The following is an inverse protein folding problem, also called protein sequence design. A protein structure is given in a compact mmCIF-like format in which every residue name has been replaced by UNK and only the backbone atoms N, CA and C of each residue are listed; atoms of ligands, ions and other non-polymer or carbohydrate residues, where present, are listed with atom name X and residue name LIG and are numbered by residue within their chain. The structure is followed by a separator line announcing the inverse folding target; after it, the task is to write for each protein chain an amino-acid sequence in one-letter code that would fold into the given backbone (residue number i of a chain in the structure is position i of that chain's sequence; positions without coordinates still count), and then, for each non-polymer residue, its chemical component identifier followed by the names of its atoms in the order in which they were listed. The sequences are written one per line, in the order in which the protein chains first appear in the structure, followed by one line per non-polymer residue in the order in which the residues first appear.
data_IF_903217332143
#
_entry.id   IF_903217332143
#
_cell.length_a   1.000
_cell.length_b   1.000
_cell.length_c   1.000
_cell.angle_alpha   90.00
_cell.angle_beta   90.00
_cell.angle_gamma   90.00
#
_symmetry.space_group_name_H-M   'P 1'
#
loop_
_entity.id
_entity.type
_entity.pdbx_description
1 polymer ?
#
# COMPACT_ATOMS: atom_id res chain seq x y z
N UNK A 1 -31.93 5.74 29.46
CA UNK A 1 -31.80 7.31 29.11
C UNK A 1 -30.81 7.44 27.96
N UNK A 2 -31.13 7.59 26.67
CA UNK A 2 -30.29 7.38 25.78
C UNK A 2 -29.44 8.98 24.97
N UNK A 3 -28.53 9.06 25.34
CA UNK A 3 -27.97 10.31 24.49
C UNK A 3 -27.98 9.89 23.41
N UNK A 4 -29.07 11.12 22.55
CA UNK A 4 -29.16 11.17 20.95
C UNK A 4 -28.02 12.02 21.31
N UNK A 5 -26.74 11.57 20.41
CA UNK A 5 -25.17 11.96 20.03
C UNK A 5 -25.93 12.64 18.57
N UNK A 6 -26.23 14.06 19.07
CA UNK A 6 -26.72 15.23 17.88
C UNK A 6 -25.71 15.51 16.66
N UNK A 7 -25.01 14.32 15.98
CA UNK A 7 -25.01 14.44 15.03
C UNK A 7 -25.74 15.14 13.60
N UNK A 8 -25.48 16.09 13.41
CA UNK A 8 -26.23 17.30 12.04
C UNK A 8 -26.79 15.56 11.01
N UNK A 9 -27.95 15.64 10.94
CA UNK A 9 -28.38 14.85 9.53
C UNK A 9 -27.21 15.23 8.37
N UNK A 10 -27.08 14.04 6.99
CA UNK A 10 -25.95 14.71 6.19
C UNK A 10 -27.08 15.28 5.20
N UNK A 11 -26.10 16.81 4.52
CA UNK A 11 -27.21 17.77 3.94
C UNK A 11 -27.01 17.01 2.63
N UNK A 12 -28.24 16.88 1.70
CA UNK A 12 -28.47 16.66 0.26
C UNK A 12 -27.92 17.63 -0.42
N UNK A 13 -26.90 18.56 -1.22
CA UNK A 13 -26.58 19.31 -2.22
C UNK A 13 -26.06 18.63 -3.64
N UNK A 14 -27.30 18.71 -4.45
CA UNK A 14 -27.79 18.02 -5.05
C UNK A 14 -27.84 16.50 -5.30
N UNK A 15 -27.21 15.91 -6.17
CA UNK A 15 -26.47 14.53 -6.30
C UNK A 15 -25.86 13.81 -5.19
N UNK A 16 -25.10 14.86 -4.41
CA UNK A 16 -24.58 14.44 -2.94
C UNK A 16 -24.82 14.41 -1.89
N UNK A 17 -24.61 13.42 -0.75
CA UNK A 17 -24.33 14.25 0.77
C UNK A 17 -23.49 14.39 1.36
N UNK A 18 -23.63 15.90 2.21
CA UNK A 18 -22.28 16.11 2.36
C UNK A 18 -22.32 15.98 3.81
N UNK A 19 -21.48 15.33 4.50
CA UNK A 19 -21.70 15.19 6.21
C UNK A 19 -20.49 16.15 6.83
N UNK A 20 -21.22 16.19 8.08
CA UNK A 20 -20.86 17.76 9.01
C UNK A 20 -19.37 17.43 9.14
N UNK A 21 -18.72 16.05 8.86
CA UNK A 21 -17.45 15.76 9.17
C UNK A 21 -16.61 16.20 7.90
N UNK A 22 -17.21 16.85 6.92
CA UNK A 22 -16.84 17.10 5.95
C UNK A 22 -16.59 16.23 4.93
N UNK A 23 -17.19 14.68 4.82
CA UNK A 23 -17.31 13.74 4.26
C UNK A 23 -18.54 14.24 2.98
N UNK A 24 -17.84 13.62 1.86
CA UNK A 24 -18.66 13.42 0.85
C UNK A 24 -19.45 12.14 0.26
N UNK A 25 -20.30 11.76 -0.23
CA UNK A 25 -20.89 10.18 -0.30
C UNK A 25 -21.92 11.10 -1.46
N UNK A 26 -22.45 9.86 -2.48
CA UNK A 26 -23.17 9.76 -3.56
C UNK A 26 -24.98 9.70 -3.03
N UNK A 27 -25.62 10.70 -3.26
CA UNK A 27 -27.15 10.37 -3.16
C UNK A 27 -27.61 9.59 -3.56
N UNK A 28 -27.28 8.69 -4.72
CA UNK A 28 -27.98 7.84 -5.68
C UNK A 28 -26.32 7.36 -6.43
N UNK A 29 -26.65 6.42 -6.56
CA UNK A 29 -25.47 5.57 -7.34
C UNK A 29 -25.59 4.94 -8.44
N UNK A 30 -27.24 5.16 -9.06
CA UNK A 30 -27.63 4.86 -10.18
C UNK A 30 -27.15 5.28 -10.98
N UNK A 31 -27.01 6.59 -11.40
CA UNK A 31 -26.57 7.72 -12.35
C UNK A 31 -24.91 7.15 -12.88
N UNK A 32 -23.93 6.25 -11.49
CA UNK A 32 -22.95 6.10 -12.38
C UNK A 32 -23.47 4.39 -12.89
N UNK A 33 -23.52 3.76 -12.24
CA UNK A 33 -24.02 2.55 -12.77
C UNK A 33 -24.21 2.02 -14.12
N UNK A 34 -24.75 3.02 -14.64
CA UNK A 34 -25.03 2.30 -16.44
C UNK A 34 -23.80 2.94 -17.09
N UNK A 35 -22.45 3.75 -16.14
CA UNK A 35 -21.09 4.23 -17.10
C UNK A 35 -20.68 2.85 -17.60
N UNK A 36 -19.95 2.84 -18.58
CA UNK A 36 -19.01 1.82 -18.93
C UNK A 36 -17.76 1.99 -18.18
N UNK A 37 -17.26 2.77 -17.29
CA UNK A 37 -16.09 3.13 -16.80
C UNK A 37 -16.46 2.86 -15.51
N UNK A 38 -18.11 2.28 -14.77
CA UNK A 38 -18.05 1.52 -13.67
C UNK A 38 -18.02 0.39 -13.35
N UNK A 39 -17.45 -0.33 -12.15
CA UNK A 39 -16.87 -1.33 -11.78
C UNK A 39 -17.25 -1.52 -10.20
N UNK A 40 -17.59 -2.24 -9.52
CA UNK A 40 -17.82 -2.33 -8.24
C UNK A 40 -16.94 -2.19 -7.24
N UNK A 41 -15.62 -2.62 -7.56
CA UNK A 41 -14.58 -2.31 -7.28
C UNK A 41 -13.55 -0.72 -7.41
N UNK A 42 -14.65 -0.27 -8.45
CA UNK A 42 -13.93 1.28 -8.58
C UNK A 42 -14.94 2.19 -8.31
N UNK A 43 -16.23 1.85 -7.63
CA UNK A 43 -17.50 2.18 -6.95
C UNK A 43 -16.89 3.16 -5.91
N UNK A 44 -17.63 4.35 -5.61
CA UNK A 44 -17.17 4.95 -4.39
C UNK A 44 -17.94 4.36 -3.11
N UNK A 45 -16.66 4.08 -2.28
CA UNK A 45 -17.26 3.41 -1.01
C UNK A 45 -18.05 4.24 0.08
N UNK A 46 -19.58 3.76 0.31
CA UNK A 46 -20.70 4.19 0.97
C UNK A 46 -19.84 4.68 2.64
N UNK A 47 -20.38 5.76 3.15
CA UNK A 47 -19.69 5.87 4.46
C UNK A 47 -20.08 4.68 5.86
N UNK A 48 -20.93 4.20 5.58
CA UNK A 48 -21.59 2.65 6.53
C UNK A 48 -20.45 1.89 5.75
N UNK A 49 -19.67 1.55 5.04
CA UNK A 49 -19.06 0.55 4.78
C UNK A 49 -17.54 0.75 4.99
N UNK A 50 -17.48 2.23 5.64
CA UNK A 50 -15.92 2.42 6.07
C UNK A 50 -15.37 2.42 7.57
N UNK A 51 -15.57 0.85 7.94
CA UNK A 51 -15.65 0.57 9.15
C UNK A 51 -14.03 0.78 9.69
N UNK A 52 -12.82 1.34 9.01
CA UNK A 52 -11.70 1.47 9.50
C UNK A 52 -11.58 2.40 10.50
N UNK A 53 -11.09 1.73 11.79
CA UNK A 53 -10.93 3.21 12.97
C UNK A 53 -9.15 3.08 12.84
N UNK A 54 -9.02 3.85 13.88
CA UNK A 54 -7.62 4.81 13.67
C UNK A 54 -6.06 3.40 14.09
N UNK A 55 -6.73 2.44 14.96
CA UNK A 55 -6.08 1.18 14.89
C UNK A 55 -6.24 0.35 13.69
N UNK A 56 -6.80 0.18 12.94
CA UNK A 56 -6.67 -0.50 11.47
C UNK A 56 -5.70 0.36 10.76
N UNK A 57 -6.06 1.04 10.68
CA UNK A 57 -4.98 1.88 9.84
C UNK A 57 -3.46 2.02 10.56
N UNK A 58 -3.14 2.00 12.11
CA UNK A 58 -1.98 1.83 12.55
C UNK A 58 -1.40 0.35 12.49
N UNK A 59 -2.20 -0.31 12.84
CA UNK A 59 -1.80 -1.77 11.84
C UNK A 59 -1.79 -2.00 10.51
N UNK A 60 -2.24 -1.92 9.88
CA UNK A 60 -1.51 -1.83 8.43
C UNK A 60 -0.25 -1.03 8.40
N UNK A 61 -0.29 0.07 8.59
CA UNK A 61 1.00 0.97 8.53
C UNK A 61 2.33 0.45 9.51
N UNK A 62 2.30 0.03 10.55
CA UNK A 62 3.40 -0.80 11.40
C UNK A 62 3.35 -2.15 10.62
N UNK A 63 2.42 -2.84 9.93
CA UNK A 63 2.93 -4.16 9.12
C UNK A 63 3.60 -3.95 7.75
N UNK A 64 3.30 -2.70 7.15
CA UNK A 64 3.94 -2.49 6.12
C UNK A 64 5.23 -1.85 6.23
N UNK A 65 5.68 -1.21 7.37
CA UNK A 65 7.05 -0.79 7.25
C UNK A 65 8.20 -2.09 8.25
N UNK A 66 7.49 -2.29 8.60
CA UNK A 66 8.16 -4.01 9.22
C UNK A 66 8.55 -4.72 7.90
N UNK A 67 9.82 -4.23 7.49
CA UNK A 67 10.03 -5.50 6.41
C UNK A 67 11.53 -5.49 6.61
N UNK A 68 12.49 -6.60 5.84
CA UNK A 68 13.78 -6.68 5.63
C UNK A 68 14.25 -5.61 4.94
N UNK A 69 14.09 -5.37 3.97
CA UNK A 69 14.99 -3.99 3.36
C UNK A 69 14.67 -2.54 3.84
N UNK A 70 13.83 -2.34 4.67
CA UNK A 70 14.18 -1.43 5.83
C UNK A 70 15.53 -1.49 6.50
N UNK A 71 15.54 -3.18 7.11
CA UNK A 71 16.57 -3.30 7.83
C UNK A 71 18.00 -2.83 7.04
N UNK A 72 17.80 -3.59 5.79
CA UNK A 72 19.14 -3.21 5.07
C UNK A 72 19.67 -2.17 5.09
N UNK A 73 18.46 -0.80 4.55
CA UNK A 73 18.64 0.47 4.12
C UNK A 73 19.53 1.11 5.75
N UNK A 74 18.83 0.93 6.62
CA UNK A 74 19.25 1.22 7.92
C UNK A 74 20.98 0.40 8.38
N UNK A 75 21.18 -0.51 7.71
CA UNK A 75 22.49 -1.06 7.95
C UNK A 75 23.64 -1.19 7.14
N UNK A 76 23.16 -0.95 5.79
CA UNK A 76 23.75 -0.20 4.46
C UNK A 76 24.30 1.64 4.70
N UNK A 77 23.53 2.03 5.90
CA UNK A 77 23.81 3.72 5.62
C UNK A 77 24.69 3.49 6.97
N UNK A 78 24.88 2.86 8.00
CA UNK A 78 25.99 2.62 8.84
C UNK A 78 27.06 2.03 8.39
N UNK A 79 26.97 0.87 7.34
CA UNK A 79 28.36 -0.05 6.53
C UNK A 79 28.99 1.10 5.83
N UNK A 80 28.27 2.05 4.82
CA UNK A 80 28.54 3.67 4.54
C UNK A 80 29.64 4.11 5.51
N UNK A 81 29.72 4.44 6.48
CA UNK A 81 30.13 5.19 8.12
C UNK A 81 29.69 5.95 8.62
N UNK A 82 28.11 5.92 8.43
CA UNK A 82 27.05 7.14 9.51
C UNK A 82 27.10 6.33 10.34
N UNK A 83 27.38 7.01 11.79
CA UNK A 83 27.10 6.59 12.97
C UNK A 83 25.58 6.36 12.81
N UNK A 84 25.56 5.40 13.76
CA UNK A 84 23.93 4.52 13.71
C UNK A 84 22.66 5.22 14.24
N UNK A 85 22.94 6.55 14.84
CA UNK A 85 22.40 7.57 15.60
C UNK A 85 22.02 8.36 14.08
N UNK A 86 23.10 8.70 13.13
CA UNK A 86 22.93 9.47 12.11
C UNK A 86 21.77 9.00 11.08
N UNK A 87 21.85 7.68 11.08
CA UNK A 87 21.68 7.09 10.26
C UNK A 87 19.74 6.80 10.53
N UNK A 88 19.78 6.46 11.94
CA UNK A 88 17.91 6.60 12.08
C UNK A 88 17.85 7.60 12.04
N UNK A 89 18.39 8.81 12.51
CA UNK A 89 17.83 10.35 11.80
C UNK A 89 17.27 10.84 10.77
N UNK A 90 18.77 10.00 9.77
CA UNK A 90 18.19 10.63 8.49
C UNK A 90 17.35 9.78 7.84
N UNK A 91 16.85 8.64 7.97
CA UNK A 91 15.81 7.58 7.80
C UNK A 91 14.17 7.96 8.34
N UNK A 92 14.74 8.91 9.57
CA UNK A 92 12.97 9.45 10.15
C UNK A 92 13.01 10.75 9.62
N UNK A 93 13.76 11.65 9.42
CA UNK A 93 13.75 12.84 8.90
C UNK A 93 13.38 12.85 6.90
N UNK A 94 13.60 12.04 6.50
CA UNK A 94 13.33 11.48 5.09
C UNK A 94 11.49 11.00 5.18
N UNK A 95 11.09 9.70 5.66
CA UNK A 95 10.21 9.76 6.34
C UNK A 95 9.01 10.30 6.46
N UNK A 96 9.28 11.80 7.36
CA UNK A 96 8.50 13.06 7.55
C UNK A 96 7.97 14.00 6.99
N UNK A 97 9.57 14.00 5.53
CA UNK A 97 9.11 14.78 4.50
C UNK A 97 8.18 13.85 3.43
N UNK A 98 8.60 12.60 3.26
CA UNK A 98 7.40 11.89 2.21
C UNK A 98 5.83 12.08 3.12
N UNK A 99 5.84 11.82 4.34
CA UNK A 99 4.46 12.10 4.30
C UNK A 99 3.43 13.33 3.96
N UNK A 100 4.56 14.65 3.72
CA UNK A 100 3.40 15.70 3.18
C UNK A 100 2.80 15.34 2.18
N UNK A 101 3.34 14.52 0.91
CA UNK A 101 2.73 14.59 -0.31
C UNK A 101 1.71 13.27 -0.22
N UNK A 102 1.45 12.47 0.82
CA UNK A 102 1.21 11.65 0.76
C UNK A 102 -0.15 11.82 1.48
N UNK A 103 -0.02 12.45 2.88
CA UNK A 103 -1.36 13.53 3.25
C UNK A 103 -2.05 14.13 2.43
N UNK A 104 -1.70 14.69 1.40
CA UNK A 104 -1.97 15.56 0.50
C UNK A 104 -2.86 14.34 -0.34
N UNK A 105 -2.25 13.33 -1.07
CA UNK A 105 -2.69 12.50 -2.05
C UNK A 105 -3.80 11.30 -1.01
N UNK A 106 -3.83 11.45 -0.23
CA UNK A 106 -4.84 10.81 0.77
C UNK A 106 -6.23 11.59 0.95
N UNK A 107 -5.96 12.36 1.00
CA UNK A 107 -7.51 13.90 1.11
C UNK A 107 -8.32 12.95 0.20
N UNK A 108 -8.17 13.23 -0.57
CA UNK A 108 -9.34 13.00 -1.62
C UNK A 108 -9.80 11.41 -1.67
N UNK A 109 -9.18 10.30 -1.97
CA UNK A 109 -9.60 9.23 -0.92
C UNK A 109 -10.07 8.87 0.10
N UNK A 110 -10.05 10.08 1.38
CA UNK A 110 -10.70 9.67 2.78
C UNK A 110 -12.12 10.36 2.52
N UNK A 111 -12.07 11.65 1.73
CA UNK A 111 -13.27 12.46 1.19
C UNK A 111 -14.35 11.86 0.81
N UNK A 112 -13.76 11.74 -0.16
CA UNK A 112 -14.97 10.95 -1.39
C UNK A 112 -15.01 9.11 -1.23
N UNK A 113 -13.95 8.63 -0.86
CA UNK A 113 -13.82 7.61 -0.65
C UNK A 113 -13.64 6.65 -1.74
N UNK A 114 -13.00 7.61 -3.40
CA UNK A 114 -13.15 7.17 -4.26
C UNK A 114 -11.35 6.52 -4.30
N UNK A 115 -11.13 5.48 -4.84
CA UNK A 115 -9.66 4.18 -5.45
C UNK A 115 -8.93 5.41 -6.04
N UNK A 116 -7.70 5.51 -6.09
CA UNK A 116 -6.90 6.12 -6.81
C UNK A 116 -6.77 5.99 -8.16
N UNK A 117 -7.41 4.67 -9.28
CA UNK A 117 -7.61 5.23 -10.46
C UNK A 117 -8.61 5.69 -10.79
N UNK A 118 -9.74 6.17 -10.10
CA UNK A 118 -10.34 6.72 -10.03
C UNK A 118 -10.29 8.57 -10.31
N UNK A 119 -9.52 8.81 -9.08
CA UNK A 119 -8.98 9.82 -8.79
C UNK A 119 -8.16 10.63 -9.80
N UNK A 120 -6.68 9.68 -10.28
CA UNK A 120 -6.03 9.71 -11.33
C UNK A 120 -6.53 10.09 -12.41
N UNK A 121 -8.13 9.91 -12.86
CA UNK A 121 -8.97 10.03 -13.75
C UNK A 121 -9.11 12.20 -14.01
N UNK A 122 -9.36 12.50 -12.91
CA UNK A 122 -9.11 14.09 -12.42
C UNK A 122 -8.42 14.59 -13.45
N UNK A 123 -7.36 14.24 -13.22
CA UNK A 123 -5.72 15.13 -13.59
C UNK A 123 -5.27 14.64 -15.01
N UNK A 124 -5.59 13.11 -15.61
CA UNK A 124 -4.80 12.67 -16.65
C UNK A 124 -5.82 11.86 -17.76
N UNK A 125 -6.88 12.94 -17.03
CA UNK A 125 -8.40 12.24 -18.60
C UNK A 125 -8.59 10.38 -18.32
N UNK A 126 -9.55 9.83 -18.50
CA UNK A 126 -9.78 8.43 -18.47
C UNK A 126 -8.76 7.45 -18.87
N UNK A 127 -8.25 7.86 -20.61
CA UNK A 127 -7.17 7.21 -20.95
C UNK A 127 -5.46 7.41 -20.01
N UNK A 128 -5.09 8.09 -19.89
CA UNK A 128 -4.21 8.59 -19.13
C UNK A 128 -4.02 8.41 -17.78
N UNK A 129 -5.34 8.37 -17.51
CA UNK A 129 -5.22 7.23 -15.64
C UNK A 129 -4.11 5.72 -15.98
N UNK A 130 -5.11 5.17 -16.57
CA UNK A 130 -4.56 3.71 -17.07
C UNK A 130 -2.05 3.90 -17.36
N UNK A 131 -1.88 4.85 -17.63
CA UNK A 131 -0.53 4.94 -17.93
C UNK A 131 0.05 5.25 -16.63
N UNK A 132 -0.56 6.21 -15.38
CA UNK A 132 -0.76 6.42 -14.46
C UNK A 132 -0.27 4.73 -13.64
N UNK A 133 -1.48 4.49 -13.54
CA UNK A 133 -2.01 2.88 -13.05
C UNK A 133 -0.46 1.93 -13.31
N UNK A 134 -0.58 1.48 -14.72
CA UNK A 134 0.57 0.93 -14.64
C UNK A 134 2.01 1.24 -14.58
N UNK A 135 1.95 2.34 -14.46
CA UNK A 135 3.83 2.44 -14.19
C UNK A 135 3.53 2.46 -12.46
N UNK A 136 2.47 2.69 -12.09
CA UNK A 136 2.57 2.67 -10.67
C UNK A 136 2.79 0.47 -10.02
N UNK A 137 1.92 0.03 -10.58
CA UNK A 137 1.94 -1.60 -11.07
C UNK A 137 3.63 -2.15 -11.42
N UNK A 138 3.95 -1.83 -11.93
CA UNK A 138 5.56 -1.92 -12.20
C UNK A 138 6.37 -1.87 -11.12
N UNK A 139 6.15 -0.67 -10.35
CA UNK A 139 6.94 -0.58 -9.21
C UNK A 139 6.62 -1.25 -8.34
N UNK A 140 4.98 -1.58 -7.96
CA UNK A 140 4.44 -2.58 -7.16
C UNK A 140 4.96 -4.11 -7.37
N UNK A 141 4.93 -4.41 -8.64
CA UNK A 141 6.02 -5.59 -9.04
C UNK A 141 7.15 -5.88 -8.64
N UNK A 142 8.19 -4.52 -8.62
CA UNK A 142 9.35 -4.64 -8.37
C UNK A 142 9.59 -4.88 -6.82
N UNK A 143 8.68 -4.25 -5.92
CA UNK A 143 8.91 -4.19 -4.76
C UNK A 143 8.56 -6.19 -4.46
N UNK A 144 7.24 -6.55 -4.70
CA UNK A 144 7.37 -7.67 -4.70
C UNK A 144 8.36 -8.33 -4.71
N UNK A 145 8.93 -8.16 -6.46
CA UNK A 145 9.98 -9.48 -6.46
C UNK A 145 11.23 -9.57 -5.80
N UNK A 146 11.60 -8.43 -4.85
CA UNK A 146 12.74 -7.94 -3.59
C UNK A 146 12.14 -8.62 -2.62
N UNK A 147 10.93 -8.90 -2.22
CA UNK A 147 10.55 -9.22 -1.11
C UNK A 147 10.41 -11.27 -1.35
N UNK A 148 9.99 -11.49 -2.15
CA UNK A 148 9.97 -13.04 -2.99
C UNK A 148 11.47 -13.49 -2.76
N UNK A 149 12.47 -12.70 -3.17
CA UNK A 149 13.59 -13.01 -3.12
C UNK A 149 14.00 -13.36 -1.86
N UNK A 150 14.31 -12.12 -0.78
CA UNK A 150 14.79 -12.23 0.07
C UNK A 150 14.10 -13.45 1.40
N UNK A 151 12.60 -13.10 0.94
CA UNK A 151 11.75 -14.31 1.39
C UNK A 151 12.13 -15.66 1.03
N UNK A 152 12.17 -16.25 -0.06
CA UNK A 152 13.03 -17.27 -0.41
C UNK A 152 14.20 -17.32 -0.14
N UNK A 153 15.25 -16.57 0.29
CA UNK A 153 16.82 -16.51 0.77
C UNK A 153 16.31 -17.11 2.11
N UNK A 154 15.02 -16.75 2.76
CA UNK A 154 15.06 -17.23 4.08
C UNK A 154 14.50 -18.65 4.01
N UNK A 155 13.24 -19.10 3.36
CA UNK A 155 13.30 -20.67 2.82
C UNK A 155 14.38 -21.48 2.41
N UNK A 156 15.09 -20.57 2.01
CA UNK A 156 16.38 -21.44 1.32
C UNK A 156 17.29 -21.79 2.49
N UNK A 157 17.42 -21.06 3.64
CA UNK A 157 18.52 -21.12 4.39
C UNK A 157 18.24 -21.89 5.55
N UNK A 158 16.66 -22.05 5.98
CA UNK A 158 15.66 -23.04 6.74
C UNK A 158 15.41 -24.34 6.04
N UNK A 159 15.34 -24.70 4.99
CA UNK A 159 15.43 -25.75 4.58
C UNK A 159 16.66 -26.47 4.39
N UNK A 160 17.69 -25.58 4.07
CA UNK A 160 19.51 -26.04 4.11
C UNK A 160 19.42 -26.56 5.44
N UNK A 161 19.22 -25.80 6.65
CA UNK A 161 19.15 -26.52 7.80
C UNK A 161 18.75 -27.64 8.11
N UNK A 162 17.37 -28.24 8.03
CA UNK A 162 16.60 -29.15 8.01
C UNK A 162 17.10 -30.29 7.01
N UNK A 163 17.59 -30.32 5.30
CA UNK A 163 17.71 -31.41 4.56
C UNK A 163 19.11 -31.31 4.13
N UNK A 164 20.36 -30.51 4.84
CA UNK A 164 21.51 -31.01 5.26
C UNK A 164 22.47 -30.38 3.62
N UNK A 165 23.53 -30.46 3.32
CA UNK A 165 24.36 -29.89 2.93
C UNK A 165 24.48 -30.31 1.23
N UNK A 166 23.11 -31.42 0.58
CA UNK A 166 22.72 -31.61 -0.54
C UNK A 166 21.54 -30.57 -1.26
N UNK A 167 20.94 -29.87 -0.49
CA UNK A 167 20.04 -28.92 -0.44
C UNK A 167 21.02 -27.33 -0.61
N UNK A 168 21.97 -27.18 -0.32
CA UNK A 168 22.96 -26.47 -0.17
C UNK A 168 23.85 -25.93 -1.33
N UNK A 169 24.42 -26.91 -1.60
CA UNK A 169 25.26 -27.51 -2.64
C UNK A 169 24.31 -28.03 -3.75
N UNK A 170 23.60 -27.24 -4.38
CA UNK A 170 22.58 -28.02 -5.38
C UNK A 170 23.14 -27.52 -6.38
N UNK A 171 22.85 -27.37 -7.80
CA UNK A 171 23.13 -27.29 -9.40
C UNK A 171 22.81 -25.95 -9.29
N UNK A 172 24.43 -24.99 -9.71
CA UNK A 172 23.89 -23.64 -9.98
C UNK A 172 23.42 -23.25 -11.44
N UNK A 173 22.46 -22.18 -11.02
CA UNK A 173 21.67 -21.95 -12.44
C UNK A 173 21.46 -20.97 -12.35
N UNK A 174 22.12 -19.85 -13.03
CA UNK A 174 22.38 -18.57 -13.65
C UNK A 174 23.12 -17.47 -12.10
N UNK A 175 24.18 -18.46 -11.64
CA UNK A 175 25.09 -18.06 -10.49
C UNK A 175 24.56 -17.78 -9.30
N UNK A 176 23.37 -18.51 -9.30
CA UNK A 176 22.84 -18.89 -7.49
C UNK A 176 22.26 -20.64 -7.32
N UNK A 177 22.43 -21.04 -6.16
CA UNK A 177 21.52 -22.36 -6.24
C UNK A 177 20.10 -22.94 -6.86
N UNK A 178 19.74 -24.23 -8.03
CA UNK A 178 18.91 -23.61 -8.29
C UNK A 178 17.75 -24.14 -7.18
N UNK A 179 17.84 -24.56 -5.93
CA UNK A 179 17.44 -24.74 -4.88
C UNK A 179 17.16 -23.74 -3.56
N UNK A 180 17.66 -22.30 -4.24
CA UNK A 180 17.33 -21.06 -3.87
C UNK A 180 16.13 -20.33 -5.08
N UNK A 181 16.44 -20.40 -6.45
CA UNK A 181 14.93 -20.56 -7.36
C UNK A 181 14.36 -20.87 -7.08
N UNK A 182 14.20 -22.84 -7.09
CA UNK A 182 12.97 -23.18 -6.03
C UNK A 182 12.27 -22.06 -4.75
N UNK A 183 12.87 -22.07 -3.88
CA UNK A 183 12.38 -21.64 -2.38
C UNK A 183 12.03 -20.15 -3.19
N UNK A 184 12.53 -19.61 -4.17
CA UNK A 184 12.02 -17.64 -4.58
C UNK A 184 10.49 -18.48 -5.15
N UNK A 185 10.27 -19.67 -6.23
CA UNK A 185 8.98 -19.27 -7.08
C UNK A 185 8.10 -20.07 -5.81
N UNK A 186 8.77 -20.77 -4.81
CA UNK A 186 7.74 -21.46 -3.77
C UNK A 186 6.96 -20.13 -2.67
N UNK A 187 8.17 -19.29 -2.75
CA UNK A 187 7.66 -18.13 -1.44
C UNK A 187 6.22 -17.07 -2.25
#
# INVERSE_FOLDING_TARGET
MGVATLTPPAQRVGEELVYPDGRHELADDSAIRNSPLYNVDLAPVPIKRRTWTTYNYMALWIGMAHNIPTYLLASGLVALGMAWYQAILTIALANIIVLIPMLANSHAGTKYGIPYPVFARASFGVFGANVAALLRAGVACGWFGIQTWIGGGALYALTGKLLGEGWTNSAMFFGHPSTLWLSFAVF
#
